data_IF_244703973010
#
_entry.id   IF_244703973010
#
_cell.length_a   1.000
_cell.length_b   1.000
_cell.length_c   1.000
_cell.angle_alpha   90.00
_cell.angle_beta   90.00
_cell.angle_gamma   90.00
#
_symmetry.space_group_name_H-M   'P 1'
#
loop_
_entity.id
_entity.type
_entity.pdbx_description
1 polymer ?
#
# COMPACT_ATOMS: atom_id res chain seq x y z
N UNK A 1 10.54 -15.70 3.30
CA UNK A 1 10.49 -15.42 4.64
C UNK A 1 11.73 -15.04 5.54
N UNK A 2 12.98 -15.11 5.42
CA UNK A 2 13.81 -14.95 6.26
C UNK A 2 14.10 -13.20 5.18
N UNK A 3 14.57 -13.28 4.10
CA UNK A 3 15.15 -12.44 2.86
C UNK A 3 13.75 -11.19 3.00
N UNK A 4 12.55 -11.72 2.97
CA UNK A 4 11.05 -10.73 3.01
C UNK A 4 11.28 -10.56 4.16
N UNK A 5 11.84 -10.64 5.35
CA UNK A 5 11.77 -9.80 6.50
C UNK A 5 12.89 -8.95 6.88
N UNK A 6 13.92 -9.63 5.86
CA UNK A 6 15.46 -8.43 6.26
C UNK A 6 15.35 -7.40 5.20
N UNK A 7 14.65 -7.49 4.21
CA UNK A 7 13.86 -6.39 3.43
C UNK A 7 13.03 -5.51 4.47
N UNK A 8 12.09 -6.13 4.81
CA UNK A 8 11.34 -5.00 5.90
C UNK A 8 11.86 -4.15 6.76
N UNK A 9 12.77 -4.88 7.59
CA UNK A 9 13.39 -4.27 8.40
C UNK A 9 14.60 -3.26 7.76
N UNK A 10 15.56 -3.34 6.51
CA UNK A 10 16.04 -2.56 5.50
C UNK A 10 14.98 -1.20 5.49
N UNK A 11 13.87 -1.54 4.70
CA UNK A 11 13.09 -0.70 4.36
C UNK A 11 12.85 0.34 5.76
N UNK A 12 12.13 0.00 6.76
CA UNK A 12 11.59 0.58 7.46
C UNK A 12 13.02 1.50 8.36
N UNK A 13 13.75 0.60 8.60
CA UNK A 13 15.36 1.32 9.32
C UNK A 13 15.24 2.49 8.46
N UNK A 14 14.99 2.13 7.09
CA UNK A 14 15.37 3.44 5.88
C UNK A 14 15.10 4.63 6.13
N UNK A 15 13.34 4.48 6.67
CA UNK A 15 12.60 5.48 6.96
C UNK A 15 12.82 6.24 7.53
N UNK A 16 12.15 8.07 7.41
CA UNK A 16 12.56 8.89 8.52
C UNK A 16 12.35 8.66 9.48
N UNK A 17 13.30 9.29 10.66
CA UNK A 17 13.02 9.38 11.74
C UNK A 17 11.49 9.71 12.44
N UNK A 18 10.53 8.91 13.11
CA UNK A 18 9.03 9.00 13.46
C UNK A 18 8.96 8.21 14.22
N UNK A 19 7.28 8.37 14.90
CA UNK A 19 6.79 7.91 15.64
C UNK A 19 6.36 6.54 14.74
N UNK A 20 6.09 6.17 14.09
CA UNK A 20 5.61 4.93 12.77
C UNK A 20 7.02 4.07 12.89
N UNK A 21 8.19 5.06 12.47
CA UNK A 21 9.33 4.47 12.72
C UNK A 21 9.26 2.88 13.73
N UNK A 22 9.77 4.02 14.48
CA UNK A 22 9.83 3.53 15.90
C UNK A 22 8.74 2.47 15.84
N UNK A 23 7.92 2.32 16.17
CA UNK A 23 6.45 1.16 16.42
C UNK A 23 6.88 0.35 15.66
N UNK A 24 7.56 0.77 13.67
CA UNK A 24 6.97 -0.60 13.13
C UNK A 24 8.58 -1.04 13.38
N UNK A 25 9.81 -0.44 14.00
CA UNK A 25 10.75 -1.60 14.24
C UNK A 25 10.38 -2.33 15.97
N UNK A 26 9.91 -1.61 16.27
CA UNK A 26 9.40 -2.54 17.59
C UNK A 26 8.44 -3.65 17.16
N UNK A 27 7.93 -3.47 16.28
CA UNK A 27 6.77 -4.65 15.76
C UNK A 27 7.19 -5.61 15.13
N UNK A 28 8.84 -5.39 14.35
CA UNK A 28 9.87 -6.22 13.39
C UNK A 28 10.65 -7.09 14.63
N UNK A 29 10.93 -6.55 16.27
CA UNK A 29 11.86 -7.10 16.90
C UNK A 29 10.96 -8.94 17.42
N UNK A 30 9.92 -9.07 17.04
CA UNK A 30 9.11 -10.18 17.14
C UNK A 30 9.90 -11.59 15.97
N UNK A 31 10.15 -10.64 14.77
CA UNK A 31 11.14 -11.62 13.89
C UNK A 31 9.73 -12.12 12.65
N UNK A 32 10.18 -12.86 12.04
CA UNK A 32 9.66 -12.84 10.36
C UNK A 32 7.85 -13.27 10.71
N UNK A 33 7.21 -13.55 12.19
CA UNK A 33 5.91 -13.84 12.57
C UNK A 33 5.18 -12.05 12.34
N UNK A 34 6.00 -11.28 12.59
CA UNK A 34 5.45 -10.23 11.92
C UNK A 34 5.18 -9.53 10.94
N UNK A 35 5.18 -10.46 9.80
CA UNK A 35 5.10 -10.31 8.73
C UNK A 35 3.88 -10.84 8.44
N UNK A 36 2.90 -11.88 8.82
CA UNK A 36 2.05 -12.56 8.87
C UNK A 36 0.71 -12.07 9.71
N UNK A 37 -0.47 -12.41 9.55
CA UNK A 37 -1.62 -12.06 10.09
C UNK A 37 -1.75 -12.96 11.10
N UNK A 38 -1.04 -13.72 11.15
CA UNK A 38 -1.46 -14.91 12.65
C UNK A 38 -0.53 -14.08 13.79
N UNK A 39 0.29 -12.82 13.44
CA UNK A 39 0.88 -12.12 14.60
C UNK A 39 -0.80 -11.44 15.44
N UNK A 40 -0.75 -11.06 16.21
CA UNK A 40 -2.28 -10.22 17.01
C UNK A 40 -1.54 -9.11 16.65
N UNK A 41 -0.48 -8.75 17.66
CA UNK A 41 -0.02 -7.54 18.16
C UNK A 41 0.15 -6.27 16.45
N UNK A 42 0.06 -6.95 15.50
CA UNK A 42 0.05 -6.43 14.22
C UNK A 42 1.02 -7.26 12.80
N UNK A 43 0.93 -6.67 11.54
CA UNK A 43 2.01 -7.49 10.90
C UNK A 43 2.30 -6.20 9.43
N UNK A 44 3.21 -6.10 8.98
CA UNK A 44 3.54 -5.67 8.06
C UNK A 44 2.34 -5.71 6.31
N UNK A 45 1.88 -4.79 5.74
CA UNK A 45 1.36 -4.27 4.98
C UNK A 45 2.40 -3.41 3.67
N UNK A 46 1.78 -3.91 2.61
CA UNK A 46 2.35 -3.14 1.67
C UNK A 46 1.41 -2.54 0.47
N UNK A 47 1.22 -0.87 0.49
CA UNK A 47 0.37 -0.29 -0.77
C UNK A 47 0.78 0.12 -1.78
N UNK A 48 -0.13 0.69 -2.41
CA UNK A 48 0.38 1.37 -3.73
C UNK A 48 -0.55 2.48 -4.28
N UNK A 49 -0.26 3.78 -4.01
CA UNK A 49 -0.78 4.58 -5.16
C UNK A 49 -0.43 4.98 -6.43
N UNK A 50 -1.49 4.29 -7.37
CA UNK A 50 -1.35 4.35 -9.13
C UNK A 50 -1.79 5.53 -9.25
N UNK A 51 -0.38 6.22 -10.16
CA UNK A 51 -0.20 7.48 -10.56
C UNK A 51 -0.50 7.22 -12.25
N UNK A 52 -1.74 8.33 -13.30
CA UNK A 52 -1.45 8.07 -14.38
C UNK A 52 -0.31 8.32 -15.21
N UNK A 53 0.00 8.26 -16.39
CA UNK A 53 0.88 7.94 -17.04
C UNK A 53 1.53 9.31 -17.26
N UNK A 54 0.80 10.39 -17.31
CA UNK A 54 0.82 11.99 -17.24
C UNK A 54 0.76 13.01 -16.07
N UNK A 55 0.85 12.13 -15.28
CA UNK A 55 0.67 12.80 -13.83
C UNK A 55 -0.43 13.39 -13.56
N UNK A 56 -1.61 13.10 -14.14
CA UNK A 56 -3.22 14.12 -13.87
C UNK A 56 -3.86 13.45 -12.98
N UNK A 57 -3.40 11.70 -13.13
CA UNK A 57 -4.40 11.34 -12.12
C UNK A 57 -4.09 10.40 -10.92
N UNK A 58 -4.95 9.70 -10.44
CA UNK A 58 -4.59 8.91 -9.29
C UNK A 58 -6.00 7.73 -9.65
N UNK A 59 -5.39 6.37 -9.49
CA UNK A 59 -6.53 5.01 -9.27
C UNK A 59 -6.60 5.33 -7.91
N UNK A 60 -8.19 4.66 -7.51
CA UNK A 60 -8.89 4.38 -6.24
C UNK A 60 -10.00 3.04 -6.64
N UNK A 61 -9.78 2.64 -5.15
CA UNK A 61 -10.88 1.59 -5.30
C UNK A 61 -11.48 2.02 -4.24
N UNK A 62 -13.47 1.67 -4.87
CA UNK A 62 -14.03 1.52 -3.49
C UNK A 62 -13.97 0.28 -2.67
N UNK A 63 -13.37 0.19 -1.45
CA UNK A 63 -13.37 -1.10 -1.20
C UNK A 63 -14.84 -1.37 -0.37
N UNK A 64 -15.00 -2.85 -0.57
CA UNK A 64 -16.27 -3.37 -0.41
C UNK A 64 -16.98 -3.57 1.05
N UNK A 65 -15.91 -3.46 2.05
CA UNK A 65 -16.44 -3.45 3.56
C UNK A 65 -16.22 -2.79 4.13
N UNK A 66 -15.70 -1.39 3.78
CA UNK A 66 -15.26 -0.04 4.20
C UNK A 66 -16.48 1.25 4.25
N UNK A 67 -16.70 0.76 2.37
CA UNK A 67 -17.48 1.84 1.69
C UNK A 67 -16.93 3.03 1.43
N UNK A 68 -15.64 3.21 1.38
CA UNK A 68 -14.61 4.26 1.20
C UNK A 68 -13.40 4.00 -0.13
N UNK A 69 -13.46 5.10 -0.90
CA UNK A 69 -12.33 4.86 -1.99
C UNK A 69 -11.34 5.18 -0.78
N UNK A 70 -10.00 4.38 -1.53
CA UNK A 70 -8.65 4.02 -1.21
C UNK A 70 -7.71 3.66 -1.92
N UNK A 71 -6.13 3.56 -1.73
CA UNK A 71 -5.20 3.22 -2.34
C UNK A 71 -5.32 1.55 -2.75
N UNK A 72 -4.49 0.70 -3.33
CA UNK A 72 -4.52 -0.61 -3.61
C UNK A 72 -3.45 -1.06 -2.34
N UNK A 73 -3.36 -2.17 -2.05
CA UNK A 73 -2.43 -2.71 -1.43
C UNK A 73 -3.19 -3.52 -0.57
N UNK A 74 -2.10 -4.60 0.21
CA UNK A 74 -3.01 -5.68 0.95
C UNK A 74 -1.40 -6.16 1.53
N UNK A 75 -1.98 -7.71 2.03
CA UNK A 75 -0.99 -8.29 3.13
C UNK A 75 0.23 -8.68 1.91
N UNK A 76 1.51 -9.15 2.84
CA UNK A 76 2.83 -9.43 2.14
C UNK A 76 2.63 -10.98 2.47
N UNK A 77 3.18 -11.67 1.30
CA UNK A 77 2.78 -13.02 0.65
C UNK A 77 4.26 -13.77 1.29
N UNK A 78 4.48 -14.76 0.97
CA UNK A 78 6.00 -16.00 1.87
C UNK A 78 6.63 -15.74 0.68
N UNK A 79 6.00 -15.99 -0.46
CA UNK A 79 6.69 -15.51 -1.75
C UNK A 79 6.82 -14.01 -2.50
N UNK A 80 6.37 -13.38 -1.48
CA UNK A 80 7.32 -11.67 -2.53
C UNK A 80 8.37 -11.84 -1.97
N UNK A 81 9.55 -11.18 -2.91
CA UNK A 81 10.69 -11.14 -2.77
C UNK A 81 10.94 -9.81 -2.12
N UNK A 82 10.29 -8.99 -1.72
CA UNK A 82 10.18 -7.74 -1.15
C UNK A 82 8.89 -7.24 -0.56
N UNK A 83 8.93 -5.80 0.15
CA UNK A 83 8.06 -5.38 0.57
C UNK A 83 7.57 -4.19 -0.95
N UNK A 84 8.23 -3.98 -1.60
CA UNK A 84 7.98 -2.81 -3.01
C UNK A 84 7.61 -4.12 -4.04
N UNK A 85 7.82 -5.80 -3.74
CA UNK A 85 7.30 -6.61 -5.17
C UNK A 85 5.64 -6.99 -4.26
N UNK A 86 5.53 -6.71 -3.35
CA UNK A 86 4.13 -6.93 -2.63
C UNK A 86 3.32 -5.84 -3.22
N UNK A 87 3.59 -4.81 -2.91
CA UNK A 87 3.33 -3.54 -3.23
C UNK A 87 2.77 -3.37 -4.64
N UNK A 88 3.42 -3.74 -6.16
CA UNK A 88 3.58 -3.84 -7.14
C UNK A 88 2.47 -4.62 -7.66
N UNK A 89 2.32 -6.17 -5.93
CA UNK A 89 1.47 -7.23 -6.87
C UNK A 89 -0.07 -6.78 -6.56
N UNK A 90 -0.23 -6.08 -5.14
CA UNK A 90 -1.44 -6.08 -4.80
C UNK A 90 -1.75 -5.10 -6.19
N UNK A 91 -1.05 -3.95 -6.37
CA UNK A 91 -1.43 -2.94 -7.43
C UNK A 91 -2.16 -3.65 -8.80
N UNK A 92 -1.33 -4.62 -8.98
CA UNK A 92 -1.25 -5.50 -10.57
C UNK A 92 -2.66 -5.88 -9.95
N UNK A 93 -2.85 -7.24 -9.38
CA UNK A 93 -3.90 -7.80 -8.85
C UNK A 93 -5.53 -7.70 -8.72
N UNK A 94 -5.30 -5.90 -8.13
CA UNK A 94 -6.19 -5.43 -7.78
C UNK A 94 -7.36 -4.49 -8.63
N UNK A 95 -6.20 -3.77 -9.67
CA UNK A 95 -6.69 -3.27 -10.73
C UNK A 95 -6.64 -3.70 -12.07
N UNK A 96 -5.87 -4.88 -12.54
CA UNK A 96 -6.30 -5.88 -13.76
C UNK A 96 -5.20 -5.10 -14.68
N UNK A 97 -4.10 -3.76 -14.30
CA UNK A 97 -3.34 -3.18 -15.10
C UNK A 97 -1.74 -3.73 -15.11
N UNK A 98 -1.38 -4.83 -15.97
CA UNK A 98 -0.50 -4.53 -16.72
C UNK A 98 0.68 -3.54 -16.71
N UNK A 99 1.98 -3.95 -16.85
CA UNK A 99 3.14 -3.01 -17.22
C UNK A 99 3.27 -2.01 -15.99
N UNK A 100 2.28 -2.01 -14.50
CA UNK A 100 2.86 -0.78 -13.70
C UNK A 100 4.55 -0.73 -13.34
N UNK A 101 4.84 0.26 -13.06
CA UNK A 101 6.62 0.95 -12.78
C UNK A 101 6.16 1.24 -11.01
N UNK A 102 6.84 0.70 -10.29
CA UNK A 102 7.40 0.96 -9.06
C UNK A 102 8.27 1.66 -8.94
N UNK A 103 8.36 3.21 -8.00
CA UNK A 103 8.98 3.79 -7.54
C UNK A 103 9.66 3.22 -6.59
N UNK A 104 10.87 2.88 -6.63
CA UNK A 104 11.85 1.83 -5.16
C UNK A 104 12.09 2.04 -4.05
N UNK A 105 11.40 3.56 -3.89
CA UNK A 105 11.75 4.16 -2.32
C UNK A 105 9.90 4.34 -1.85
N UNK A 106 9.82 4.03 -0.72
CA UNK A 106 8.65 4.15 -0.12
C UNK A 106 8.14 5.95 0.63
N UNK A 107 7.07 5.77 0.09
CA UNK A 107 6.32 7.07 -0.14
C UNK A 107 5.71 7.91 1.45
N UNK A 108 5.30 6.55 2.08
CA UNK A 108 4.72 7.18 3.21
C UNK A 108 4.96 5.33 4.21
N UNK A 109 4.76 5.84 5.63
CA UNK A 109 5.17 4.37 6.43
C UNK A 109 3.70 4.88 7.42
N UNK A 110 2.56 4.29 7.57
CA UNK A 110 1.47 4.24 8.67
C UNK A 110 0.87 3.36 9.12
N UNK A 111 0.43 3.70 9.93
CA UNK A 111 -0.14 2.96 11.34
C UNK A 111 -1.52 2.64 11.48
N UNK A 112 -1.87 1.77 11.51
CA UNK A 112 -3.52 1.86 11.39
C UNK A 112 -4.59 0.66 12.41
N UNK A 113 -5.48 0.93 13.36
CA UNK A 113 -6.14 -0.39 13.57
C UNK A 113 -6.90 -1.43 12.70
N UNK A 114 -6.41 -2.43 13.01
CA UNK A 114 -7.87 -3.52 12.14
C UNK A 114 -8.48 -4.59 12.52
N UNK A 115 -9.37 -5.29 12.02
CA UNK A 115 -10.13 -6.44 12.57
C UNK A 115 -9.73 -7.49 11.76
N UNK A 116 -8.52 -8.02 11.91
CA UNK A 116 -8.21 -9.51 11.38
C UNK A 116 -8.25 -10.59 11.93
N UNK A 117 -9.00 -11.81 11.55
CA UNK A 117 -9.40 -12.64 12.12
C UNK A 117 -10.12 -12.32 13.08
N UNK A 118 -11.08 -11.48 13.27
CA UNK A 118 -12.01 -11.15 14.00
C UNK A 118 -11.19 -10.83 15.89
N UNK A 119 -9.94 -10.58 15.62
CA UNK A 119 -9.60 -9.84 16.70
C UNK A 119 -8.77 -8.26 15.91
N UNK A 120 -8.66 -8.19 16.93
CA UNK A 120 -7.92 -6.35 17.19
C UNK A 120 -6.51 -6.48 16.87
N UNK A 121 -6.11 -5.70 15.89
CA UNK A 121 -4.79 -5.67 15.54
C UNK A 121 -4.03 -4.36 14.57
N UNK A 122 -2.92 -4.55 14.09
CA UNK A 122 -2.33 -2.86 13.15
C UNK A 122 -2.02 -3.76 12.08
N UNK A 123 -2.33 -2.43 11.11
CA UNK A 123 -1.77 -2.48 10.00
C UNK A 123 -0.30 -1.71 10.16
N UNK A 124 1.18 -2.18 9.93
CA UNK A 124 2.33 -1.27 9.58
C UNK A 124 2.62 -1.35 8.31
N UNK A 125 2.17 -0.50 7.55
CA UNK A 125 1.63 -0.53 6.07
C UNK A 125 2.60 0.69 5.51
N UNK A 126 3.55 -0.16 4.45
CA UNK A 126 4.66 0.42 4.03
C UNK A 126 4.12 1.03 2.48
N UNK A 127 4.01 2.29 2.04
CA UNK A 127 3.29 2.62 1.21
C UNK A 127 3.98 2.96 0.00
N UNK A 128 3.74 2.74 -1.21
CA UNK A 128 4.79 2.88 -2.48
C UNK A 128 4.10 3.75 -3.43
N UNK A 129 4.56 4.55 -4.55
CA UNK A 129 3.88 5.23 -5.61
C UNK A 129 4.16 4.09 -6.93
N UNK A 130 3.06 3.87 -7.39
CA UNK A 130 3.14 3.72 -9.20
C UNK A 130 3.03 3.96 -10.43
N UNK A 131 3.78 3.95 -11.24
CA UNK A 131 3.54 4.70 -12.54
C UNK A 131 2.72 3.62 -13.36
N UNK A 132 1.45 4.21 -14.03
CA UNK A 132 0.66 3.52 -14.66
C UNK A 132 1.42 3.14 -16.02
N UNK A 133 1.02 2.25 -17.33
CA UNK A 133 1.50 3.00 -18.44
C UNK A 133 0.21 3.41 -19.27
N UNK A 134 0.96 4.42 -20.52
CA UNK A 134 -0.16 5.16 -21.13
C UNK A 134 -1.46 4.15 -21.53
N UNK A 135 -2.71 4.81 -21.63
CA UNK A 135 -3.53 4.29 -22.22
C UNK A 135 -4.34 2.72 -20.97
N UNK A 136 -3.78 2.81 -19.50
CA UNK A 136 -4.02 1.56 -18.68
C UNK A 136 -5.63 1.79 -19.10
N UNK A 137 -6.02 1.02 -18.12
CA UNK A 137 -7.30 0.62 -18.20
C UNK A 137 -7.57 -0.37 -17.11
N UNK A 138 -8.83 0.20 -15.72
CA UNK A 138 -8.65 -0.33 -14.35
C UNK A 138 -9.77 -1.17 -14.87
N UNK A 139 -9.71 -2.52 -14.34
CA UNK A 139 -10.39 -3.91 -13.72
C UNK A 139 -10.88 -4.03 -12.47
N UNK A 140 -12.14 -3.73 -11.99
CA UNK A 140 -13.36 -3.90 -11.19
C UNK A 140 -12.36 -5.84 -10.37
N UNK A 141 -11.64 -6.03 -9.45
CA UNK A 141 -11.60 -7.38 -8.83
C UNK A 141 -12.67 -7.46 -7.91
N UNK A 142 -12.54 -8.84 -7.14
CA UNK A 142 -13.48 -9.32 -6.55
C UNK A 142 -13.54 -8.88 -4.99
N UNK A 143 -12.65 -7.76 -5.16
CA UNK A 143 -12.46 -7.04 -3.87
C UNK A 143 -13.17 -5.57 -3.21
N UNK A 144 -12.93 -5.46 -5.00
CA UNK A 144 -13.33 -3.94 -4.64
C UNK A 144 -14.84 -3.65 -5.91
N UNK A 145 -15.87 -2.74 -4.90
CA UNK A 145 -17.41 -2.78 -5.78
C UNK A 145 -17.00 -1.92 -6.65
N UNK A 146 -15.75 -1.07 -6.99
CA UNK A 146 -15.56 -0.03 -7.94
C UNK A 146 -14.28 0.55 -7.83
N UNK A 147 -13.55 0.45 -9.62
CA UNK A 147 -12.20 1.46 -9.49
C UNK A 147 -12.36 2.72 -10.48
N UNK A 148 -11.62 3.73 -10.09
CA UNK A 148 -11.50 4.79 -10.66
C UNK A 148 -10.37 5.67 -10.84
N UNK A 149 -10.42 6.31 -12.02
CA UNK A 149 -8.97 7.75 -12.73
C UNK A 149 -9.91 8.56 -11.52
N UNK A 150 -9.07 9.03 -10.58
CA UNK A 150 -9.46 10.89 -10.27
C UNK A 150 -8.42 11.98 -10.39
N UNK A 151 -8.66 13.12 -10.80
CA UNK A 151 -7.87 14.13 -10.55
C UNK A 151 -7.82 14.31 -8.91
N UNK A 152 -6.00 14.76 -8.61
CA UNK A 152 -6.09 15.80 -7.36
C UNK A 152 -6.89 16.67 -7.16
N UNK A 153 -7.62 17.28 -7.64
CA UNK A 153 -8.71 18.40 -7.19
C UNK A 153 -9.89 17.63 -7.48
N UNK A 154 -10.23 16.57 -7.68
CA UNK A 154 -11.87 16.13 -7.85
C UNK A 154 -12.12 14.57 -7.65
N UNK A 155 -11.66 14.62 -6.39
CA UNK A 155 -11.41 13.29 -5.50
C UNK A 155 -12.68 12.74 -5.15
N UNK A 156 -13.16 11.23 -5.17
CA UNK A 156 -14.09 10.60 -4.97
C UNK A 156 -14.85 10.88 -3.40
N UNK A 157 -16.09 10.96 -3.21
CA UNK A 157 -16.13 10.68 -1.74
C UNK A 157 -17.56 9.37 -1.30
N UNK A 158 -17.01 9.07 -0.09
CA UNK A 158 -16.15 9.48 0.98
C UNK A 158 -14.87 8.80 0.73
N UNK A 159 -13.45 9.60 0.82
CA UNK A 159 -12.54 9.00 0.68
C UNK A 159 -11.61 8.78 2.17
N UNK A 160 -10.80 8.21 2.14
CA UNK A 160 -10.27 7.31 3.13
C UNK A 160 -8.83 8.61 3.64
N UNK A 161 -8.96 9.40 4.79
CA UNK A 161 -8.04 10.32 4.97
C UNK A 161 -6.70 9.86 4.80
N UNK A 162 -6.40 8.57 5.06
CA UNK A 162 -4.92 8.10 5.22
C UNK A 162 -4.82 8.23 3.40
N UNK A 163 -5.46 7.93 2.54
CA UNK A 163 -5.69 7.84 1.22
C UNK A 163 -5.02 9.09 0.58
N UNK A 164 -5.52 10.01 1.09
CA UNK A 164 -5.90 11.70 0.38
C UNK A 164 -3.61 12.07 0.79
N UNK A 165 -3.39 11.89 1.98
CA UNK A 165 -2.03 12.59 2.30
C UNK A 165 -1.29 11.82 1.00
N UNK A 166 -1.57 10.46 0.62
CA UNK A 166 -0.53 10.07 -0.58
C UNK A 166 -0.56 10.50 -1.74
N UNK A 167 -1.51 11.43 -2.30
CA UNK A 167 -1.22 11.95 -3.37
C UNK A 167 -0.37 12.83 -4.23
N UNK A 168 -0.02 13.96 -3.36
CA UNK A 168 1.19 14.64 -3.04
C UNK A 168 2.66 14.06 -3.73
N UNK A 169 2.86 13.17 -2.40
CA UNK A 169 4.12 12.65 -2.76
C UNK A 169 3.95 11.40 -3.94
N UNK A 170 3.02 10.90 -4.26
CA UNK A 170 2.99 9.77 -5.15
C UNK A 170 3.24 10.62 -6.68
N UNK A 171 2.62 11.56 -6.87
CA UNK A 171 3.27 12.62 -7.88
C UNK A 171 4.33 13.25 -7.75
N UNK A 172 4.87 13.65 -6.74
CA UNK A 172 6.15 14.18 -7.27
C UNK A 172 7.15 12.96 -6.90
N UNK A 173 7.18 11.53 -6.52
CA UNK A 173 7.99 10.25 -6.93
C UNK A 173 8.35 10.25 -8.52
N UNK A 174 7.42 10.99 -9.75
CA UNK A 174 7.28 10.60 -10.61
C UNK A 174 8.04 11.96 -12.05
N UNK A 175 8.05 13.05 -11.19
CA UNK A 175 8.35 14.62 -11.79
C UNK A 175 9.98 14.62 -11.90
#
# INVERSE_FOLDING_TARGET
MTELYDDAVRVVSGWRTGESRARSLALLDAGPVALTRGYDPGHVTASALVVSADLSRVLLCLHGKFHRWVQLGGHVEADDPSIAAAALREATEESGIAGLRLHPEPIDLDIHPVRCAGRDSYHHDVRYAVLAPPDARERVSAESDALGWFRPDELPTPLASATEHLIAPALAAFR
#
